data_IF_945171353889
#
_entry.id   IF_945171353889
#
_cell.length_a   1.000
_cell.length_b   1.000
_cell.length_c   1.000
_cell.angle_alpha   90.00
_cell.angle_beta   90.00
_cell.angle_gamma   90.00
#
_symmetry.space_group_name_H-M   'P 1'
#
loop_
_entity.id
_entity.type
_entity.pdbx_description
1 polymer ?
#
# COMPACT_ATOMS: atom_id res chain seq x y z
N UNK A 1 -5.89 2.50 10.34
CA UNK A 1 -4.69 2.58 10.58
C UNK A 1 -4.85 4.05 12.28
N UNK A 2 -4.40 3.61 13.27
CA UNK A 2 -4.62 3.93 14.12
C UNK A 2 -4.47 5.68 14.49
N UNK A 3 -4.85 6.33 15.54
CA UNK A 3 -4.98 7.78 15.61
C UNK A 3 -3.55 8.11 15.90
N UNK A 4 -2.64 7.22 16.52
CA UNK A 4 -1.39 7.22 16.50
C UNK A 4 -0.52 7.11 15.28
N UNK A 5 -0.83 6.01 14.72
CA UNK A 5 0.17 5.92 13.14
C UNK A 5 -0.61 7.36 12.53
N UNK A 6 -1.52 7.89 12.26
CA UNK A 6 -1.98 9.28 11.94
C UNK A 6 -1.03 10.60 11.88
N UNK A 7 -1.29 10.44 13.47
CA UNK A 7 -0.06 11.76 14.01
C UNK A 7 1.32 11.51 13.44
N UNK A 8 1.92 10.00 13.57
CA UNK A 8 3.40 9.60 13.06
C UNK A 8 2.90 10.06 11.53
N UNK A 9 2.44 9.78 10.96
CA UNK A 9 2.03 10.38 9.34
C UNK A 9 2.05 11.58 9.18
N UNK A 10 1.14 12.89 9.35
CA UNK A 10 1.78 13.53 10.00
C UNK A 10 3.26 14.40 10.39
N UNK A 11 3.61 13.80 11.14
CA UNK A 11 4.91 14.03 11.78
C UNK A 11 6.56 13.48 10.63
N UNK A 12 5.51 12.32 9.42
CA UNK A 12 6.58 11.88 8.34
C UNK A 12 7.55 10.95 9.12
N UNK A 13 6.88 10.06 10.31
CA UNK A 13 7.60 9.40 11.25
C UNK A 13 6.89 8.24 10.89
N UNK A 14 7.77 7.28 9.89
CA UNK A 14 6.79 5.73 9.65
C UNK A 14 7.10 4.35 10.46
N UNK A 15 6.32 4.11 11.20
CA UNK A 15 6.26 3.00 12.45
C UNK A 15 6.38 1.66 11.24
N UNK A 16 6.40 0.52 11.69
CA UNK A 16 6.15 -0.99 11.51
C UNK A 16 4.62 -0.69 11.15
N UNK A 17 3.64 -0.33 12.05
CA UNK A 17 2.28 -0.69 12.41
C UNK A 17 1.58 -0.13 11.18
N UNK A 18 2.14 1.62 10.83
CA UNK A 18 1.60 2.52 9.85
C UNK A 18 1.72 1.61 8.65
N UNK A 19 3.40 1.37 8.09
CA UNK A 19 3.59 0.50 6.98
C UNK A 19 2.74 -0.75 6.27
N UNK A 20 2.50 -1.19 7.34
CA UNK A 20 1.24 -2.48 7.39
C UNK A 20 0.28 -2.09 7.83
N UNK A 21 -0.47 -1.44 7.95
CA UNK A 21 -1.81 -0.26 7.63
C UNK A 21 -1.92 -0.03 6.36
N UNK A 22 -1.00 0.29 5.50
CA UNK A 22 -0.69 1.16 4.40
C UNK A 22 -0.42 -0.14 3.32
N UNK A 23 0.11 -1.45 3.66
CA UNK A 23 0.19 -2.62 3.31
C UNK A 23 -1.62 -3.08 2.75
N UNK A 24 -2.14 -3.35 3.72
CA UNK A 24 -3.33 -4.16 4.18
C UNK A 24 -4.43 -2.82 3.50
N UNK A 25 -4.37 -1.53 3.20
CA UNK A 25 -5.08 -1.05 2.27
C UNK A 25 -4.97 -1.18 0.63
N UNK A 26 -3.44 -1.46 0.15
CA UNK A 26 -3.32 -1.78 -0.79
C UNK A 26 -3.84 -3.25 -1.62
N UNK A 27 -4.06 -3.93 -0.93
CA UNK A 27 -4.41 -5.16 -1.43
C UNK A 27 -5.80 -5.32 -1.59
N UNK A 28 -7.05 -4.93 -1.32
CA UNK A 28 -8.13 -4.92 -2.01
C UNK A 28 -8.08 -3.94 -3.04
N UNK A 29 -7.11 -2.89 -3.40
CA UNK A 29 -7.24 -2.18 -4.64
C UNK A 29 -6.88 -3.31 -5.78
N UNK A 30 -5.95 -3.72 -5.83
CA UNK A 30 -4.93 -4.48 -6.45
C UNK A 30 -6.28 -5.95 -6.86
N UNK A 31 -6.31 -6.71 -5.70
CA UNK A 31 -7.76 -7.72 -5.82
C UNK A 31 -8.67 -7.54 -6.86
N UNK A 32 -9.31 -6.16 -6.43
CA UNK A 32 -10.72 -5.37 -7.37
C UNK A 32 -10.73 -4.99 -8.94
N UNK A 33 -9.08 -4.35 -8.92
CA UNK A 33 -8.44 -4.24 -10.21
C UNK A 33 -8.16 -5.33 -10.97
N UNK A 34 -7.68 -6.57 -10.52
CA UNK A 34 -7.07 -7.55 -10.87
C UNK A 34 -8.88 -8.25 -11.54
N UNK A 35 -9.41 -8.36 -10.51
CA UNK A 35 -10.79 -8.72 -11.30
C UNK A 35 -11.68 -8.10 -12.08
N UNK A 36 -11.40 -6.66 -12.33
CA UNK A 36 -12.09 -6.06 -13.46
C UNK A 36 -11.18 -6.30 -14.70
N UNK A 37 -9.73 -5.66 -14.78
CA UNK A 37 -9.24 -6.55 -15.58
C UNK A 37 -9.57 -7.51 -16.77
N UNK A 38 -9.41 -8.38 -15.61
CA UNK A 38 -10.02 -10.00 -15.96
C UNK A 38 -11.50 -10.55 -16.66
N UNK A 39 -12.41 -9.53 -15.81
CA UNK A 39 -14.04 -9.32 -16.03
C UNK A 39 -14.10 -8.40 -17.88
N UNK A 40 -13.44 -7.58 -17.84
CA UNK A 40 -13.19 -6.56 -18.72
C UNK A 40 -12.34 -6.76 -19.57
N UNK A 41 -11.49 -7.50 -20.01
CA UNK A 41 -10.54 -7.87 -20.90
C UNK A 41 -11.00 -7.90 -22.06
N UNK A 42 -11.67 -8.14 -22.52
CA UNK A 42 -12.84 -8.02 -23.90
C UNK A 42 -13.32 -6.59 -24.34
N UNK A 43 -13.35 -5.22 -23.39
CA UNK A 43 -13.72 -4.32 -23.81
C UNK A 43 -12.35 -3.57 -23.86
N UNK A 44 -12.10 -2.89 -25.26
CA UNK A 44 -10.89 -2.13 -25.35
C UNK A 44 -11.00 -0.35 -24.61
N UNK A 45 -12.05 -0.26 -24.12
CA UNK A 45 -12.09 1.08 -23.48
C UNK A 45 -11.69 0.65 -21.84
N UNK A 46 -12.14 0.36 -21.26
CA UNK A 46 -12.58 0.39 -19.66
C UNK A 46 -10.84 -0.91 -19.45
N UNK A 47 -10.67 -2.01 -20.24
CA UNK A 47 -9.43 -2.72 -20.09
C UNK A 47 -8.22 -1.87 -19.72
N UNK A 48 -7.97 -0.96 -20.33
CA UNK A 48 -6.61 0.24 -19.58
C UNK A 48 -6.69 0.56 -18.66
N UNK A 49 -7.13 0.90 -17.99
CA UNK A 49 -7.75 1.86 -16.78
C UNK A 49 -7.60 0.85 -15.32
N UNK A 50 -8.40 -0.46 -15.20
CA UNK A 50 -8.29 -1.81 -14.53
C UNK A 50 -6.56 -2.42 -14.55
N UNK A 51 -5.87 -2.06 -15.46
CA UNK A 51 -4.30 -3.24 -15.54
C UNK A 51 -3.49 -1.80 -14.94
N UNK A 52 -3.50 -0.10 -15.63
CA UNK A 52 -2.81 0.80 -15.32
C UNK A 52 -2.82 0.68 -13.35
N UNK A 53 -4.18 0.70 -13.00
CA UNK A 53 -4.14 1.14 -11.70
C UNK A 53 -4.29 0.16 -11.08
N UNK A 54 -4.37 -1.42 -11.30
CA UNK A 54 -3.14 -2.68 -10.49
C UNK A 54 -1.72 -2.48 -10.71
N UNK A 55 -1.26 -1.90 -11.42
CA UNK A 55 0.15 -2.07 -11.80
C UNK A 55 1.00 -1.09 -10.68
N UNK A 56 0.16 0.45 -10.82
CA UNK A 56 0.14 1.47 -9.72
C UNK A 56 0.37 0.63 -8.82
N UNK A 57 -0.52 0.33 -8.00
CA UNK A 57 -0.75 0.03 -6.78
C UNK A 57 0.39 -1.46 -6.21
N UNK A 58 0.30 -2.30 -7.01
CA UNK A 58 0.99 -3.29 -7.07
C UNK A 58 2.74 -2.21 -6.86
N UNK A 59 3.21 -1.28 -7.66
CA UNK A 59 4.29 -0.87 -7.42
C UNK A 59 4.58 0.35 -5.81
N UNK A 60 2.85 0.46 -5.78
CA UNK A 60 3.45 1.23 -4.30
C UNK A 60 3.38 0.20 -3.27
N UNK A 61 2.71 -1.04 -3.53
CA UNK A 61 3.19 -2.27 -2.41
C UNK A 61 4.51 -2.26 -2.47
N UNK A 62 4.97 -2.60 -3.63
CA UNK A 62 6.56 -2.79 -3.09
C UNK A 62 7.51 -1.84 -2.53
N UNK A 63 7.19 -0.60 -3.00
CA UNK A 63 7.99 0.62 -2.44
C UNK A 63 7.75 0.73 -0.40
N UNK A 64 6.53 0.05 -0.32
CA UNK A 64 6.10 0.40 1.17
C UNK A 64 6.66 -1.21 1.65
N UNK A 65 7.16 -2.28 0.84
CA UNK A 65 7.57 -3.56 1.22
C UNK A 65 9.12 -3.33 1.77
N UNK A 66 9.50 -2.75 0.86
CA UNK A 66 11.23 -2.50 0.77
C UNK A 66 11.60 -1.79 1.63
N UNK A 67 10.98 -0.70 2.54
CA UNK A 67 11.16 -0.59 3.93
C UNK A 67 11.40 -1.38 4.95
N UNK A 68 10.04 -2.32 5.09
CA UNK A 68 10.33 -3.50 6.15
C UNK A 68 10.94 -4.52 5.83
N UNK A 69 11.10 -4.59 4.86
CA UNK A 69 12.67 -6.28 4.34
C UNK A 69 13.62 -6.09 5.05
N UNK A 70 14.24 -5.00 5.48
CA UNK A 70 15.62 -5.21 6.18
C UNK A 70 15.33 -6.00 7.77
N UNK A 71 14.36 -5.50 8.36
CA UNK A 71 13.82 -5.69 9.55
C UNK A 71 12.69 -7.45 9.30
N UNK A 72 11.93 -7.61 8.92
CA UNK A 72 11.27 -8.49 8.66
C UNK A 72 11.15 -9.20 7.21
N UNK A 73 11.16 -11.05 7.47
CA UNK A 73 10.98 -11.98 5.97
C UNK A 73 9.77 -11.53 5.32
N UNK A 74 9.76 -11.46 4.44
CA UNK A 74 8.41 -11.62 2.88
C UNK A 74 6.94 -11.94 3.83
N UNK A 75 7.32 -13.08 4.55
CA UNK A 75 6.75 -14.56 4.83
C UNK A 75 5.91 -13.06 6.03
N UNK A 76 7.09 -12.77 7.30
CA UNK A 76 5.91 -12.36 8.30
C UNK A 76 5.49 -11.09 8.28
N UNK A 77 5.76 -10.09 7.05
CA UNK A 77 5.05 -8.99 6.66
C UNK A 77 3.77 -9.39 5.73
N UNK A 78 3.68 -10.33 5.08
CA UNK A 78 2.26 -11.07 4.43
C UNK A 78 1.57 -11.29 5.64
N UNK A 79 1.81 -11.88 7.02
CA UNK A 79 0.89 -12.38 7.54
C UNK A 79 0.92 -11.44 8.92
N UNK A 80 1.39 -10.55 8.69
CA UNK A 80 1.21 -8.79 9.74
C UNK A 80 0.05 -8.01 8.69
N UNK A 81 0.26 -8.17 7.38
CA UNK A 81 -0.60 -7.35 6.42
C UNK A 81 -2.27 -7.90 6.15
N UNK A 82 -2.17 -9.39 6.43
CA UNK A 82 -3.09 -10.22 6.52
C UNK A 82 -4.26 -10.08 7.74
N UNK A 83 -3.49 -10.13 8.92
CA UNK A 83 -3.82 -9.48 10.63
C UNK A 83 -4.27 -8.49 10.32
N UNK A 84 -4.15 -7.25 9.49
CA UNK A 84 -3.89 -6.04 10.12
C UNK A 84 -5.84 -5.59 10.08
N UNK A 85 -6.45 -5.22 10.92
CA UNK A 85 -7.81 -4.72 10.66
C UNK A 85 -7.64 -3.16 10.29
N UNK A 86 -6.82 -2.56 11.15
CA UNK A 86 -7.03 -0.98 10.96
C UNK A 86 -6.27 -0.87 9.82
N UNK A 87 -6.81 -0.47 8.52
CA UNK A 87 -6.16 -0.49 6.93
C UNK A 87 -6.29 1.08 7.13
N UNK A 88 -5.48 1.47 6.19
CA UNK A 88 -5.25 2.80 5.90
C UNK A 88 -5.91 3.11 4.95
N UNK A 89 -6.40 4.35 4.69
CA UNK A 89 -7.22 4.70 3.47
C UNK A 89 -6.42 5.47 2.34
N UNK A 90 -7.03 5.01 0.87
CA UNK A 90 -6.00 5.73 -0.48
C UNK A 90 -5.37 6.48 -0.14
N UNK A 91 -5.82 7.63 0.42
CA UNK A 91 -4.85 9.22 0.38
C UNK A 91 -4.03 8.62 1.62
N UNK A 92 -3.95 8.05 2.68
CA UNK A 92 -3.06 7.94 3.53
C UNK A 92 -1.74 7.18 2.71
N UNK A 93 -2.16 6.11 1.93
CA UNK A 93 -1.29 5.09 1.24
C UNK A 93 -0.40 6.24 -0.01
N UNK A 94 -1.23 7.14 -0.23
CA UNK A 94 -0.63 8.07 -1.47
C UNK A 94 -0.04 8.94 -1.07
N UNK A 95 -0.09 9.16 0.54
CA UNK A 95 0.93 10.37 0.79
C UNK A 95 1.81 10.00 1.42
N UNK A 96 1.71 8.23 1.95
CA UNK A 96 2.86 7.78 2.17
C UNK A 96 4.10 7.81 0.92
N UNK A 97 3.20 7.49 -0.20
CA UNK A 97 4.30 6.89 -1.14
C UNK A 97 4.75 8.26 -1.80
N UNK A 98 4.16 9.51 -1.49
CA UNK A 98 4.68 10.94 -1.94
C UNK A 98 6.08 11.35 -0.97
N UNK A 99 6.06 10.75 0.08
CA UNK A 99 7.26 10.97 0.87
C UNK A 99 8.19 10.19 0.83
N UNK A 100 8.13 9.27 0.69
CA UNK A 100 8.91 7.74 0.22
C UNK A 100 9.56 8.33 -1.04
N UNK A 101 8.93 8.62 -2.18
CA UNK A 101 9.38 9.37 -3.51
C UNK A 101 10.25 10.26 -3.32
N UNK A 102 10.31 11.62 -2.01
CA UNK A 102 10.89 12.56 -1.80
C UNK A 102 12.10 11.99 -1.32
N UNK A 103 12.02 11.02 -0.16
CA UNK A 103 12.64 10.68 0.83
C UNK A 103 12.70 11.54 1.87
N UNK A 104 11.39 12.13 2.61
CA UNK A 104 10.65 12.78 2.96
C UNK A 104 10.52 12.12 4.15
N UNK A 105 10.88 11.11 4.76
CA UNK A 105 10.34 10.71 6.01
C UNK A 105 11.66 10.18 7.23
N UNK A 106 11.20 9.64 8.44
CA UNK A 106 12.68 9.14 9.56
C UNK A 106 11.56 7.67 9.68
N UNK A 107 11.98 6.38 9.58
CA UNK A 107 11.62 5.44 10.10
C UNK A 107 12.14 5.08 11.65
N UNK A 108 10.75 5.01 12.40
CA UNK A 108 11.06 5.26 13.70
C UNK A 108 10.18 3.59 14.32
#
# INVERSE_FOLDING_TARGET
MTRQDKENLQNKKFTDTLLISCLAACEPVISKNAYLEKKWCHDYKDYGGYNATRLEWMGYREKIRSLLLPIYSMKMIIQMTKGCKDRATQKEVLEVISLIDKNDYELV
#
